data_IF_279468180061
#
_entry.id   IF_279468180061
#
_cell.length_a   1.000
_cell.length_b   1.000
_cell.length_c   1.000
_cell.angle_alpha   90.00
_cell.angle_beta   90.00
_cell.angle_gamma   90.00
#
_symmetry.space_group_name_H-M   'P 1'
#
loop_
_entity.id
_entity.type
_entity.pdbx_description
1 polymer ?
#
# COMPACT_ATOMS: atom_id res chain seq x y z
N UNK A 1 3.17 -17.06 7.71
CA UNK A 1 2.74 -15.60 8.52
C UNK A 1 3.73 -14.64 7.83
N UNK A 2 3.11 -13.82 7.43
CA UNK A 2 3.87 -12.33 6.54
C UNK A 2 3.15 -11.17 7.16
N UNK A 3 4.10 -10.39 7.60
CA UNK A 3 3.73 -9.10 8.80
C UNK A 3 3.95 -7.74 7.90
N UNK A 4 2.92 -6.63 7.95
CA UNK A 4 3.11 -5.66 6.81
C UNK A 4 3.00 -4.33 8.15
N UNK A 5 3.80 -3.39 7.93
CA UNK A 5 3.92 -2.20 8.95
C UNK A 5 3.11 -0.80 7.91
N UNK A 6 2.14 -0.47 8.85
CA UNK A 6 1.71 0.84 8.33
C UNK A 6 2.17 1.93 9.06
N UNK A 7 2.58 2.74 8.35
CA UNK A 7 2.98 4.40 8.86
C UNK A 7 1.95 5.34 9.21
N UNK A 8 1.07 5.50 10.19
CA UNK A 8 -0.02 6.50 10.48
C UNK A 8 0.37 7.76 10.16
N UNK A 9 -0.41 8.64 9.23
CA UNK A 9 0.12 10.00 9.27
C UNK A 9 -0.83 10.49 10.68
N UNK A 10 -0.20 11.21 11.49
CA UNK A 10 -1.34 11.87 12.44
C UNK A 10 -1.37 13.37 11.85
N UNK A 11 -2.59 14.16 11.85
CA UNK A 11 -2.85 15.31 11.18
C UNK A 11 -3.32 15.67 12.82
N UNK A 12 -2.20 16.90 12.75
CA UNK A 12 -3.08 17.24 14.80
C UNK A 12 -4.42 18.38 14.35
N UNK A 13 -4.57 18.39 13.90
CA UNK A 13 -5.56 19.35 13.48
C UNK A 13 -7.13 19.12 14.00
N UNK A 14 -7.66 17.54 14.13
CA UNK A 14 -8.83 17.09 14.38
C UNK A 14 -9.25 17.11 16.18
N UNK A 15 -8.43 17.33 16.94
CA UNK A 15 -8.59 17.30 18.27
C UNK A 15 -9.21 18.50 18.30
N UNK A 16 -10.25 18.77 18.95
CA UNK A 16 -11.04 19.78 19.60
C UNK A 16 -11.26 19.29 20.42
N UNK A 17 -10.81 19.62 21.76
CA UNK A 17 -11.08 19.31 22.94
C UNK A 17 -12.29 19.77 23.02
N UNK A 18 -13.54 19.01 23.54
CA UNK A 18 -14.85 18.97 24.54
C UNK A 18 -14.42 19.04 25.84
N UNK A 19 -14.22 19.92 26.68
CA UNK A 19 -14.31 20.36 28.11
C UNK A 19 -14.45 19.31 28.85
N UNK A 20 -15.90 18.53 28.52
CA UNK A 20 -15.71 17.31 29.86
C UNK A 20 -16.05 16.28 29.35
N UNK A 21 -16.24 15.40 30.66
CA UNK A 21 -15.10 14.04 30.87
C UNK A 21 -16.15 12.44 30.71
N UNK A 22 -16.21 12.63 29.47
CA UNK A 22 -16.66 11.51 28.75
C UNK A 22 -15.55 10.92 27.89
N UNK A 23 -15.45 9.23 28.17
CA UNK A 23 -13.91 8.64 27.93
C UNK A 23 -14.20 8.61 26.19
N UNK A 24 -13.03 9.88 25.69
CA UNK A 24 -12.70 9.50 24.70
C UNK A 24 -12.38 8.81 23.86
N UNK A 25 -13.06 8.17 22.65
CA UNK A 25 -12.39 7.60 22.00
C UNK A 25 -11.75 7.87 20.48
N UNK A 26 -10.40 7.38 20.32
CA UNK A 26 -9.61 8.16 18.65
C UNK A 26 -9.20 7.32 17.80
N UNK A 27 -9.90 7.66 16.81
CA UNK A 27 -10.37 6.90 15.48
C UNK A 27 -8.81 7.65 14.25
N UNK A 28 -7.78 6.40 14.24
CA UNK A 28 -7.43 6.13 12.84
C UNK A 28 -7.72 5.34 11.82
N UNK A 29 -7.52 6.33 10.41
CA UNK A 29 -7.89 5.40 9.26
C UNK A 29 -6.54 5.22 8.68
N UNK A 30 -6.67 3.94 8.57
CA UNK A 30 -5.23 2.48 7.74
C UNK A 30 -6.16 1.96 6.59
N UNK A 31 -5.89 3.11 5.36
CA UNK A 31 -6.79 1.89 4.28
C UNK A 31 -5.65 0.98 3.98
N UNK A 32 -6.68 -0.09 3.11
CA UNK A 32 -6.82 -1.61 2.89
C UNK A 32 -6.21 -2.49 4.05
N UNK A 33 -6.60 -1.74 5.59
CA UNK A 33 -6.41 -2.98 6.25
C UNK A 33 -7.20 -4.06 6.51
N UNK A 34 -8.96 -3.95 6.54
CA UNK A 34 -9.88 -4.55 6.32
C UNK A 34 -9.46 -5.89 5.09
N UNK A 35 -8.51 -5.85 4.17
CA UNK A 35 -8.09 -6.69 3.07
C UNK A 35 -6.87 -7.67 3.91
N UNK A 36 -6.72 -7.70 5.03
CA UNK A 36 -5.75 -8.75 5.51
C UNK A 36 -6.93 -9.82 6.39
N UNK A 37 -5.86 -10.59 6.19
CA UNK A 37 -6.60 -11.81 7.34
C UNK A 37 -5.93 -11.82 8.63
N UNK A 38 -5.97 -10.44 9.60
CA UNK A 38 -5.46 -10.01 10.86
C UNK A 38 -5.45 -11.70 11.75
N UNK A 39 -4.24 -11.92 12.39
CA UNK A 39 -3.86 -13.11 13.35
C UNK A 39 -4.06 -11.92 14.57
N UNK A 40 -2.52 -11.20 14.30
CA UNK A 40 -2.61 -10.04 15.66
C UNK A 40 -2.10 -8.83 15.14
N UNK A 41 -2.09 -8.05 15.85
CA UNK A 41 -1.51 -7.07 15.61
C UNK A 41 -0.87 -6.33 17.07
N UNK A 42 0.23 -5.04 16.07
CA UNK A 42 0.90 -4.45 17.56
C UNK A 42 0.79 -2.78 17.38
N UNK A 43 -0.01 -1.98 18.04
CA UNK A 43 0.30 -0.57 17.76
C UNK A 43 1.44 0.02 18.54
N UNK A 44 2.16 0.61 17.80
CA UNK A 44 3.14 1.84 18.55
C UNK A 44 2.90 2.92 18.20
N UNK A 45 3.02 3.94 19.25
CA UNK A 45 2.76 5.22 19.15
C UNK A 45 3.85 5.72 19.86
N UNK A 46 4.85 6.83 19.06
CA UNK A 46 6.03 7.49 19.57
C UNK A 46 5.69 9.02 19.59
N UNK A 47 6.00 9.56 20.85
CA UNK A 47 5.72 11.00 21.27
C UNK A 47 5.85 11.32 22.95
N UNK A 48 5.85 12.57 23.21
CA UNK A 48 6.29 13.33 24.64
C UNK A 48 5.18 12.85 25.16
N UNK A 49 5.19 12.37 26.68
CA UNK A 49 4.23 12.50 27.81
C UNK A 49 4.51 13.84 28.32
N UNK A 50 3.36 13.92 29.48
CA UNK A 50 3.67 14.87 30.19
C UNK A 50 4.66 14.71 31.30
N UNK A 51 5.42 13.53 31.69
CA UNK A 51 6.31 13.00 32.17
C UNK A 51 7.88 13.48 31.47
N UNK A 52 7.76 13.55 30.40
CA UNK A 52 9.17 14.38 30.12
C UNK A 52 10.24 13.04 29.39
N UNK A 53 9.28 12.03 29.65
CA UNK A 53 9.89 10.57 28.85
C UNK A 53 9.23 10.22 27.14
N UNK A 54 10.24 10.21 26.97
CA UNK A 54 9.91 8.97 25.60
C UNK A 54 9.39 7.93 25.83
N UNK A 55 8.03 7.69 26.30
CA UNK A 55 7.40 6.11 26.32
C UNK A 55 6.99 5.27 24.45
N UNK A 56 7.42 4.25 24.21
CA UNK A 56 7.04 3.22 23.62
C UNK A 56 6.09 3.05 24.46
N UNK A 57 4.89 3.32 24.03
CA UNK A 57 3.58 2.55 24.54
C UNK A 57 3.20 1.44 23.71
N UNK A 58 3.48 0.32 24.13
CA UNK A 58 3.43 -1.27 24.30
C UNK A 58 2.27 -1.84 24.94
N UNK A 59 2.22 -1.18 25.99
CA UNK A 59 1.88 -1.98 26.99
C UNK A 59 0.71 -0.78 27.71
N UNK A 60 -0.65 -1.08 27.56
CA UNK A 60 -1.66 -0.47 27.92
C UNK A 60 -2.35 0.72 27.65
N UNK A 61 -2.37 0.57 26.30
CA UNK A 61 -3.11 1.52 25.40
C UNK A 61 -3.92 0.10 24.64
N UNK A 62 -5.43 -0.04 25.46
CA UNK A 62 -6.73 -0.32 24.65
C UNK A 62 -7.11 -0.18 23.51
N UNK A 63 -7.00 -1.10 22.54
CA UNK A 63 -7.16 -0.21 20.87
C UNK A 63 -7.89 -1.36 20.35
N UNK A 64 -9.06 -1.27 19.23
CA UNK A 64 -9.71 -2.63 18.77
C UNK A 64 -9.70 -1.92 17.22
N UNK A 65 -9.35 -3.10 15.92
CA UNK A 65 -9.60 -2.40 14.92
C UNK A 65 -11.27 -3.33 14.15
N UNK A 66 -11.53 -2.38 13.37
CA UNK A 66 -13.09 -2.64 12.26
C UNK A 66 -12.72 -1.83 10.96
N UNK A 67 -12.61 -3.24 10.48
CA UNK A 67 -12.40 -2.39 9.07
C UNK A 67 -11.04 -1.43 8.99
N UNK A 68 -11.08 -0.71 8.12
CA UNK A 68 -10.20 -0.12 7.60
C UNK A 68 -9.67 0.91 8.94
N UNK A 69 -10.09 1.17 10.11
CA UNK A 69 -10.56 2.33 11.47
C UNK A 69 -9.84 1.24 12.69
N UNK A 70 -8.28 1.67 13.26
CA UNK A 70 -8.00 1.46 14.47
C UNK A 70 -8.88 2.28 15.83
N UNK A 71 -9.37 1.80 16.86
CA UNK A 71 -10.03 2.81 17.40
C UNK A 71 -9.05 2.54 18.74
N UNK A 72 -9.26 3.40 19.23
CA UNK A 72 -7.78 3.97 20.31
C UNK A 72 -8.51 4.20 22.22
N UNK A 73 -8.81 3.33 22.99
CA UNK A 73 -9.30 3.60 24.07
C UNK A 73 -8.46 5.06 24.77
N UNK A 74 -8.88 5.75 25.15
CA UNK A 74 -7.98 6.80 25.99
C UNK A 74 -6.40 6.96 26.20
N UNK A 75 -6.05 7.99 24.82
CA UNK A 75 -5.08 8.39 25.05
C UNK A 75 -5.22 10.27 24.94
N UNK A 76 -3.97 10.81 25.94
CA UNK A 76 -3.48 12.29 26.10
C UNK A 76 -1.93 12.15 25.83
N UNK A 77 -1.41 12.09 24.60
CA UNK A 77 0.09 12.13 24.09
C UNK A 77 0.13 13.97 24.37
N UNK A 78 0.92 14.69 25.10
CA UNK A 78 0.98 15.68 24.73
C UNK A 78 1.67 16.45 23.44
N UNK A 79 2.69 15.12 22.71
CA UNK A 79 2.37 15.40 21.36
C UNK A 79 2.96 13.91 20.48
N UNK A 80 2.25 13.59 19.93
CA UNK A 80 2.42 12.55 18.90
C UNK A 80 3.17 12.68 17.69
N UNK A 81 4.50 12.14 17.67
CA UNK A 81 5.55 12.30 16.38
C UNK A 81 5.48 11.56 15.70
N UNK A 82 4.50 10.07 16.31
CA UNK A 82 4.44 8.81 14.52
C UNK A 82 3.62 8.07 14.96
N UNK A 83 2.89 6.96 14.34
CA UNK A 83 1.92 6.21 14.55
C UNK A 83 2.25 4.65 14.20
N UNK A 84 2.62 3.89 14.37
CA UNK A 84 3.40 2.64 13.46
C UNK A 84 1.43 1.40 14.32
N UNK A 85 0.77 1.05 12.73
CA UNK A 85 0.83 -0.16 13.13
C UNK A 85 1.18 -1.70 12.49
N UNK A 86 2.02 -2.20 13.15
CA UNK A 86 2.38 -3.67 12.99
C UNK A 86 1.42 -4.48 12.88
N UNK A 87 0.86 -5.27 11.27
CA UNK A 87 -0.09 -6.31 11.41
C UNK A 87 0.55 -7.68 10.72
N UNK A 88 0.37 -8.96 11.61
CA UNK A 88 0.85 -9.75 11.44
C UNK A 88 -0.73 -10.60 10.86
N UNK A 89 -0.74 -11.42 9.88
CA UNK A 89 -1.59 -11.91 8.55
C UNK A 89 -1.03 -13.33 8.01
N UNK A 90 -2.21 -14.15 7.84
CA UNK A 90 -2.19 -15.03 7.20
C UNK A 90 -2.19 -14.95 5.81
N UNK A 91 -2.91 -14.44 5.39
CA UNK A 91 -2.66 -13.29 3.64
C UNK A 91 -4.29 -12.27 3.49
N UNK A 92 -4.23 -12.40 2.23
CA UNK A 92 -5.21 -11.61 2.06
C UNK A 92 -6.64 -12.08 1.49
N UNK A 93 -7.46 -11.49 2.50
CA UNK A 93 -8.69 -12.07 2.54
C UNK A 93 -9.76 -11.86 1.75
N UNK A 94 -9.53 -10.60 0.98
CA UNK A 94 -10.38 -9.70 0.06
C UNK A 94 -9.13 -8.63 -1.01
N UNK A 95 -8.96 -9.27 -1.75
CA UNK A 95 -8.13 -8.78 -3.00
C UNK A 95 -8.58 -7.42 -3.09
N UNK A 96 -9.83 -6.93 -3.83
CA UNK A 96 -10.70 -5.70 -3.95
C UNK A 96 -10.37 -4.62 -3.10
N UNK A 97 -9.80 -5.02 -1.81
CA UNK A 97 -9.80 -3.89 -0.59
C UNK A 97 -8.45 -2.87 -1.07
N UNK A 98 -7.64 -3.95 -1.63
CA UNK A 98 -6.50 -3.13 -1.78
C UNK A 98 -6.15 -2.29 -2.71
N UNK A 99 -7.27 -1.66 -3.42
CA UNK A 99 -7.54 -0.81 -4.55
C UNK A 99 -8.74 0.31 -4.08
N UNK A 100 -8.50 0.79 -2.66
CA UNK A 100 -9.77 1.90 -2.59
C UNK A 100 -9.64 3.20 -3.60
N UNK A 101 -8.88 3.44 -4.11
CA UNK A 101 -9.10 4.54 -5.07
C UNK A 101 -9.55 4.04 -6.71
N UNK A 102 -9.58 2.99 -6.63
CA UNK A 102 -10.23 2.52 -8.23
C UNK A 102 -11.91 2.50 -7.92
N UNK A 103 -12.44 3.63 -8.64
CA UNK A 103 -14.06 3.54 -8.69
C UNK A 103 -14.54 2.53 -9.79
N UNK A 104 -13.89 2.63 -10.67
CA UNK A 104 -14.61 1.43 -11.70
C UNK A 104 -14.83 -0.05 -10.99
N UNK A 105 -15.96 -0.62 -10.83
CA UNK A 105 -16.05 -1.67 -10.34
C UNK A 105 -15.41 -2.75 -10.70
N UNK A 106 -15.51 -3.01 -12.00
CA UNK A 106 -15.26 -3.84 -12.66
C UNK A 106 -13.75 -4.18 -13.06
N UNK A 107 -13.02 -2.70 -12.81
CA UNK A 107 -11.57 -2.56 -12.70
C UNK A 107 -11.29 -3.23 -11.95
N UNK A 108 -12.02 -2.56 -10.48
CA UNK A 108 -11.16 -3.34 -9.33
C UNK A 108 -11.33 -5.02 -9.06
N UNK A 109 -12.09 -4.98 -9.72
CA UNK A 109 -12.83 -7.08 -9.43
C UNK A 109 -11.46 -7.07 -10.13
N UNK A 110 -11.46 -6.95 -11.57
CA UNK A 110 -9.66 -7.40 -12.62
C UNK A 110 -8.70 -7.35 -12.22
N UNK A 111 -8.34 -6.05 -10.93
CA UNK A 111 -7.19 -6.02 -10.51
C UNK A 111 -6.97 -6.56 -9.40
N UNK A 112 -7.86 -7.23 -8.53
CA UNK A 112 -8.51 -8.14 -7.31
C UNK A 112 -7.66 -9.42 -7.97
N UNK A 113 -8.44 -9.85 -9.08
CA UNK A 113 -8.09 -11.52 -9.64
C UNK A 113 -6.05 -11.32 -10.14
N UNK A 114 -6.03 -10.40 -10.70
CA UNK A 114 -4.58 -10.27 -11.10
C UNK A 114 -3.65 -9.94 -10.21
N UNK A 115 -4.14 -9.59 -8.86
CA UNK A 115 -2.97 -9.43 -7.85
C UNK A 115 -3.09 -11.19 -7.08
N UNK A 116 -4.02 -11.63 -6.83
CA UNK A 116 -4.21 -12.87 -6.46
C UNK A 116 -3.35 -13.74 -7.16
N UNK A 117 -3.55 -13.58 -8.66
CA UNK A 117 -2.71 -14.26 -9.67
C UNK A 117 -1.10 -14.12 -9.75
N UNK A 118 -1.08 -12.81 -9.13
CA UNK A 118 0.74 -12.43 -9.34
C UNK A 118 1.15 -13.39 -8.27
N UNK A 119 0.34 -13.15 -6.67
CA UNK A 119 0.92 -13.74 -5.26
C UNK A 119 1.38 -15.24 -5.88
N UNK A 120 -0.23 -15.91 -6.60
CA UNK A 120 0.16 -17.17 -6.91
C UNK A 120 1.53 -17.81 -7.47
N UNK A 121 1.94 -16.66 -8.72
CA UNK A 121 2.74 -16.93 -9.64
C UNK A 121 4.66 -16.65 -9.17
N UNK A 122 4.11 -16.00 -7.93
CA UNK A 122 5.56 -15.77 -7.55
C UNK A 122 5.75 -16.56 -6.55
N UNK A 123 4.90 -17.23 -5.86
CA UNK A 123 5.01 -18.07 -5.28
C UNK A 123 5.93 -19.58 -5.73
N UNK A 124 4.83 -19.68 -6.48
CA UNK A 124 5.47 -20.61 -7.76
C UNK A 124 6.66 -20.70 -8.80
N UNK A 125 7.32 -19.49 -8.60
CA UNK A 125 8.98 -19.03 -9.71
C UNK A 125 7.94 -18.58 -10.77
N UNK A 126 6.87 -18.53 -10.87
CA UNK A 126 6.45 -18.22 -12.84
C UNK A 126 6.98 -16.94 -13.20
N UNK A 127 8.03 -16.57 -12.97
CA UNK A 127 8.08 -15.19 -13.19
C UNK A 127 7.79 -14.31 -14.24
N UNK A 128 7.38 -15.00 -15.36
CA UNK A 128 7.35 -14.41 -16.67
C UNK A 128 5.25 -13.91 -16.40
N UNK A 129 4.36 -14.78 -15.96
CA UNK A 129 3.13 -15.05 -15.03
C UNK A 129 2.95 -13.79 -14.70
N UNK A 130 3.87 -13.74 -13.49
CA UNK A 130 4.57 -12.88 -12.10
C UNK A 130 4.60 -11.33 -13.00
N UNK A 131 5.29 -10.74 -13.81
CA UNK A 131 5.40 -9.93 -14.77
C UNK A 131 4.62 -9.31 -15.51
N UNK A 132 3.79 -10.49 -16.09
CA UNK A 132 2.42 -10.27 -16.38
C UNK A 132 1.53 -9.37 -16.12
N UNK A 133 1.36 -10.03 -14.82
CA UNK A 133 0.13 -9.69 -14.17
C UNK A 133 0.39 -8.55 -13.36
N UNK A 134 1.79 -8.13 -12.72
CA UNK A 134 2.12 -6.99 -12.23
C UNK A 134 1.88 -5.69 -12.99
N UNK A 135 2.32 -5.95 -14.20
CA UNK A 135 2.00 -5.28 -15.17
C UNK A 135 1.34 -4.38 -15.42
N UNK A 136 0.05 -5.59 -15.61
CA UNK A 136 -1.44 -5.27 -15.99
C UNK A 136 -2.25 -4.40 -14.55
N UNK A 137 -1.53 -4.52 -12.97
CA UNK A 137 -1.66 -3.88 -12.15
C UNK A 137 -1.55 -2.42 -12.19
N UNK A 138 -0.60 -2.42 -12.43
CA UNK A 138 0.62 -1.20 -12.31
C UNK A 138 -0.75 -0.31 -13.07
N UNK A 139 -1.04 -0.45 -14.58
CA UNK A 139 -1.24 0.06 -15.87
C UNK A 139 -2.69 0.20 -15.61
N UNK A 140 -3.58 -0.43 -14.50
CA UNK A 140 -5.22 -0.28 -13.68
C UNK A 140 -4.65 0.91 -12.74
N UNK A 141 -3.89 0.96 -11.96
CA UNK A 141 -3.75 1.90 -10.90
C UNK A 141 -3.30 3.17 -11.78
N UNK A 142 -2.33 3.01 -12.66
CA UNK A 142 -2.46 4.65 -13.48
C UNK A 142 -3.19 5.00 -13.83
N UNK A 143 -4.51 4.51 -14.58
CA UNK A 143 -5.62 4.75 -15.14
C UNK A 143 -6.24 5.60 -14.13
N UNK A 144 -6.44 4.63 -12.94
CA UNK A 144 -7.00 5.26 -11.69
C UNK A 144 -6.79 6.51 -11.27
N UNK A 145 -5.54 6.55 -10.84
CA UNK A 145 -4.39 8.12 -10.29
C UNK A 145 -4.50 9.16 -11.51
N UNK A 146 -4.21 8.76 -12.71
CA UNK A 146 -4.32 9.94 -13.58
C UNK A 146 -5.65 10.36 -14.17
N UNK A 147 -6.66 9.85 -13.92
CA UNK A 147 -7.77 9.72 -14.45
C UNK A 147 -8.13 9.36 -16.20
N UNK A 148 -6.87 9.03 -16.95
CA UNK A 148 -7.10 8.81 -18.08
C UNK A 148 -6.99 7.37 -18.80
N UNK A 149 -7.45 6.99 -20.03
CA UNK A 149 -7.09 5.98 -20.23
C UNK A 149 -6.16 6.14 -21.73
N UNK A 150 -5.02 5.67 -21.07
CA UNK A 150 -4.41 5.83 -22.98
C UNK A 150 -2.92 4.72 -23.03
N UNK A 151 -1.96 4.77 -23.84
CA UNK A 151 -1.00 3.84 -23.78
C UNK A 151 -0.26 3.55 -22.23
N UNK A 152 -0.01 2.32 -21.97
CA UNK A 152 1.06 2.33 -20.58
C UNK A 152 2.13 2.79 -20.88
N UNK A 153 3.15 3.35 -21.91
CA UNK A 153 4.08 3.85 -21.82
C UNK A 153 3.72 5.83 -21.23
N UNK A 154 2.64 6.52 -21.56
CA UNK A 154 2.44 7.36 -21.31
C UNK A 154 1.78 7.64 -20.19
N UNK A 155 0.92 6.68 -19.94
CA UNK A 155 0.65 6.47 -18.08
C UNK A 155 1.91 6.39 -17.35
N UNK A 156 3.00 5.75 -17.69
CA UNK A 156 4.22 5.74 -16.79
C UNK A 156 5.00 6.92 -16.96
N UNK A 157 5.46 7.63 -17.95
CA UNK A 157 5.99 9.19 -18.18
C UNK A 157 4.96 10.16 -17.22
N UNK A 158 3.47 10.03 -17.42
CA UNK A 158 3.08 11.13 -16.94
C UNK A 158 2.78 10.62 -15.29
N UNK A 159 2.53 9.65 -14.75
CA UNK A 159 2.60 8.99 -13.67
C UNK A 159 4.33 9.74 -12.88
N UNK A 160 5.30 9.42 -13.04
CA UNK A 160 6.67 9.73 -13.24
C UNK A 160 6.74 11.53 -13.77
N UNK A 161 6.64 12.56 -13.99
CA UNK A 161 6.48 13.61 -14.40
C UNK A 161 5.49 14.07 -13.25
N UNK A 162 4.37 13.67 -12.80
CA UNK A 162 3.18 14.32 -11.75
C UNK A 162 4.14 13.84 -10.24
N UNK A 163 5.03 13.03 -9.77
CA UNK A 163 5.79 13.18 -8.98
C UNK A 163 4.54 11.33 -8.19
N UNK A 164 3.63 11.03 -8.94
CA UNK A 164 2.97 9.84 -8.41
C UNK A 164 4.10 8.41 -7.96
N UNK A 165 5.36 8.29 -8.98
CA UNK A 165 6.08 7.28 -9.63
C UNK A 165 7.83 8.10 -9.46
N UNK A 166 8.69 7.53 -9.09
CA UNK A 166 10.38 8.03 -9.19
C UNK A 166 10.38 7.01 -9.82
N UNK A 167 12.07 7.28 -10.41
CA UNK A 167 12.75 7.26 -11.58
C UNK A 167 12.78 5.44 -11.48
N UNK A 168 13.60 4.92 -10.21
CA UNK A 168 13.36 3.75 -10.04
C UNK A 168 12.01 2.48 -10.28
N UNK A 169 10.99 2.81 -9.35
CA UNK A 169 9.38 2.74 -9.95
C UNK A 169 8.67 3.03 -11.49
N UNK A 170 9.40 4.09 -12.07
CA UNK A 170 9.29 3.69 -13.63
C UNK A 170 10.17 2.85 -14.76
N UNK A 171 11.39 2.72 -14.32
CA UNK A 171 12.04 1.45 -14.74
C UNK A 171 11.87 0.17 -14.57
N UNK A 172 11.41 0.08 -13.35
CA UNK A 172 10.74 -1.32 -13.25
C UNK A 172 9.54 -1.66 -13.67
N UNK A 173 8.35 -0.60 -14.20
CA UNK A 173 7.19 -0.55 -14.76
C UNK A 173 7.32 -1.04 -15.98
N UNK A 174 8.56 0.07 -16.66
CA UNK A 174 8.66 -0.48 -18.21
C UNK A 174 9.70 -1.11 -18.27
N UNK A 175 10.04 -1.83 -17.70
CA UNK A 175 11.05 -3.31 -17.75
C UNK A 175 9.66 -4.38 -17.54
N UNK A 176 8.75 -4.11 -16.25
CA UNK A 176 7.76 -5.29 -16.77
C UNK A 176 6.52 -5.16 -17.97
N UNK A 177 6.41 -3.84 -18.34
CA UNK A 177 5.95 -3.55 -19.92
C UNK A 177 6.36 -4.21 -20.79
N UNK A 178 7.71 -4.19 -21.01
CA UNK A 178 8.66 -4.83 -22.34
C UNK A 178 8.84 -6.32 -22.04
N UNK A 179 8.35 -7.14 -20.85
CA UNK A 179 8.23 -7.94 -20.83
C UNK A 179 7.16 -8.63 -21.27
N UNK A 180 6.04 -8.51 -21.68
CA UNK A 180 4.68 -8.67 -22.29
C UNK A 180 5.38 -8.87 -23.45
N UNK A 181 5.90 -8.65 -24.29
CA UNK A 181 6.68 -9.23 -25.60
C UNK A 181 6.94 -10.34 -25.63
N UNK A 182 7.37 -10.89 -24.82
CA UNK A 182 8.07 -12.31 -24.34
C UNK A 182 7.84 -13.44 -24.77
N UNK A 183 5.88 -13.39 -24.94
CA UNK A 183 5.43 -14.34 -25.05
C UNK A 183 5.70 -14.48 -26.51
N UNK A 184 6.06 -13.82 -27.80
CA UNK A 184 5.46 -13.65 -28.95
C UNK A 184 6.93 -14.79 -28.89
N UNK A 185 6.98 -15.40 -29.96
CA UNK A 185 7.94 -16.55 -30.46
C UNK A 185 9.64 -16.27 -31.04
N UNK A 186 9.20 -15.14 -31.93
CA UNK A 186 10.12 -13.62 -32.41
C UNK A 186 10.91 -13.18 -31.36
N UNK A 187 10.69 -13.68 -30.55
CA UNK A 187 11.62 -12.82 -29.58
C UNK A 187 12.72 -13.50 -28.89
N UNK A 188 12.81 -14.79 -29.23
CA UNK A 188 13.60 -15.84 -28.73
C UNK A 188 15.46 -15.47 -28.20
N UNK A 189 15.40 -13.84 -28.96
CA UNK A 189 16.84 -13.95 -28.61
C UNK A 189 16.93 -12.68 -27.07
N UNK A 190 15.81 -11.83 -26.66
CA UNK A 190 15.74 -11.59 -25.55
C UNK A 190 15.50 -12.18 -24.41
N UNK A 191 16.41 -11.61 -23.27
CA UNK A 191 16.61 -12.21 -21.82
C UNK A 191 15.12 -12.60 -21.06
N UNK A 192 15.08 -14.01 -21.00
CA UNK A 192 13.78 -14.07 -20.19
C UNK A 192 14.19 -13.24 -18.62
N UNK A 193 13.09 -13.05 -17.84
CA UNK A 193 13.36 -12.67 -16.55
C UNK A 193 13.64 -13.40 -15.50
N UNK A 194 14.54 -13.06 -14.70
CA UNK A 194 15.73 -12.99 -13.55
C UNK A 194 14.87 -13.24 -12.05
N UNK A 195 15.16 -13.71 -11.00
CA UNK A 195 14.32 -13.70 -10.09
C UNK A 195 15.07 -12.15 -9.48
N UNK A 196 15.50 -11.46 -9.77
CA UNK A 196 15.90 -10.14 -9.42
C UNK A 196 15.32 -9.19 -9.71
N UNK A 197 15.08 -8.93 -10.96
CA UNK A 197 13.80 -8.39 -11.62
C UNK A 197 12.10 -8.82 -11.20
N UNK A 198 12.12 -9.81 -10.88
CA UNK A 198 10.61 -9.97 -10.15
C UNK A 198 10.93 -10.04 -8.71
N UNK A 199 12.17 -9.65 -7.97
CA UNK A 199 11.88 -9.05 -6.44
C UNK A 199 12.14 -7.83 -6.71
N UNK A 200 12.17 -6.91 -7.29
CA UNK A 200 12.61 -5.50 -7.67
C UNK A 200 11.20 -5.20 -7.80
N UNK A 201 10.11 -5.91 -8.92
CA UNK A 201 8.87 -5.48 -9.11
C UNK A 201 8.05 -5.91 -8.02
N UNK A 202 8.31 -6.95 -7.05
CA UNK A 202 7.90 -6.93 -5.64
C UNK A 202 7.87 -6.05 -4.77
N UNK A 203 8.98 -5.48 -4.73
CA UNK A 203 9.54 -3.86 -3.62
C UNK A 203 8.18 -2.94 -4.42
N UNK A 204 8.13 -2.42 -5.31
CA UNK A 204 7.40 -1.68 -6.55
C UNK A 204 6.05 -2.09 -5.71
N UNK A 205 5.61 -3.36 -6.32
CA UNK A 205 4.15 -3.35 -5.83
C UNK A 205 3.74 -3.14 -5.24
N UNK A 206 4.50 -3.97 -3.61
CA UNK A 206 4.15 -3.36 -2.27
C UNK A 206 3.57 -2.07 -1.81
N UNK A 207 4.83 -1.08 -2.51
CA UNK A 207 4.89 -0.01 -2.19
C UNK A 207 4.03 0.60 -3.27
N UNK A 208 3.89 0.62 -4.16
CA UNK A 208 2.56 1.12 -4.73
C UNK A 208 1.15 0.71 -4.53
N UNK A 209 0.95 -0.02 -4.01
CA UNK A 209 -0.77 -0.19 -3.74
C UNK A 209 -0.29 0.52 -2.42
N UNK A 210 0.53 0.71 -1.30
CA UNK A 210 0.26 1.94 -0.50
C UNK A 210 0.20 3.45 -0.92
N UNK A 211 1.36 3.98 -1.62
CA UNK A 211 1.49 5.19 -2.13
C UNK A 211 0.17 5.68 -2.88
N UNK A 212 -0.25 4.65 -4.14
CA UNK A 212 -0.86 4.90 -5.35
C UNK A 212 -2.66 4.76 -4.54
N UNK A 213 -2.76 3.86 -3.56
CA UNK A 213 -3.82 3.74 -3.09
C UNK A 213 -4.30 4.51 -1.91
N UNK A 214 -3.32 4.73 -0.89
CA UNK A 214 -3.31 5.08 0.13
C UNK A 214 -2.58 6.65 0.72
N UNK A 215 -1.65 6.86 0.45
CA UNK A 215 -1.14 8.13 0.32
C UNK A 215 -0.98 8.99 -1.35
N UNK A 216 -1.50 10.36 -1.43
CA UNK A 216 -1.44 10.53 -2.53
C UNK A 216 -0.06 11.28 -2.88
N UNK A 217 0.88 11.11 -3.15
CA UNK A 217 2.23 11.79 -3.83
C UNK A 217 1.85 13.10 -4.24
N UNK A 218 0.79 13.28 -4.20
CA UNK A 218 1.04 14.97 -4.69
C UNK A 218 1.36 16.12 -3.96
N UNK A 219 2.72 16.54 -4.81
CA UNK A 219 3.55 17.70 -4.11
C UNK A 219 4.76 17.14 -3.47
N UNK A 220 5.29 15.92 -3.11
CA UNK A 220 6.03 15.67 -2.07
C UNK A 220 7.30 15.50 -3.18
N UNK A 221 8.15 17.16 -3.85
CA UNK A 221 9.39 17.28 -4.07
C UNK A 221 10.09 16.25 -3.19
N UNK A 222 11.19 15.87 -3.53
CA UNK A 222 12.50 15.19 -2.84
C UNK A 222 13.44 15.98 -2.95
#
# INVERSE_FOLDING_TARGET
MKTKLFNIKYCGSSWKLPRNSEKKKSELLVPTLSAYAIEFSELRIFGFFEEGTHKTLTQDIDYFINGDSIFIDYFHPVHVTYIQLIVNYHGIREYELLFPKVTNLELKSRLAKFYQESEASFESQSWLCYSLMNAAIFEGMLISVIGKDCGFYNLIEMAKNKGYINSFESECIHNARNKRNLIHAGKFKADFITRAEAMDLRTVMDKLIYDLQVESRQGQTL
#
